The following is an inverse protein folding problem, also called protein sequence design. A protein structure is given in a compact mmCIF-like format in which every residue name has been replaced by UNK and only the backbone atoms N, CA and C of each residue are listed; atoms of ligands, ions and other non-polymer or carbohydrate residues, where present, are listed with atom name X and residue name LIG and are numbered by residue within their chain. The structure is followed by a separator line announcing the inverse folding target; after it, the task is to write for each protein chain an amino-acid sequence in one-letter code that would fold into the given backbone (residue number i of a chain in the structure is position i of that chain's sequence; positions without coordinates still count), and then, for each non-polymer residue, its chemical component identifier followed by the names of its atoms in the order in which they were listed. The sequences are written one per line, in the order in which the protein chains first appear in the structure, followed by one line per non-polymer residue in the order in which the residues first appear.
data_IF_185816779337
#
_entry.id   IF_185816779337
#
_cell.length_a   1.000
_cell.length_b   1.000
_cell.length_c   1.000
_cell.angle_alpha   90.00
_cell.angle_beta   90.00
_cell.angle_gamma   90.00
#
_symmetry.space_group_name_H-M   'P 1'
#
loop_
_entity.id
_entity.type
_entity.pdbx_description
1 polymer ?
#
# COMPACT_ATOMS: atom_id res chain seq x y z
N UNK A 1 -29.07 -21.12 -4.87
CA UNK A 1 -28.06 -20.44 -5.76
C UNK A 1 -26.68 -20.79 -4.72
N UNK A 2 -25.16 -20.75 -5.75
CA UNK A 2 -24.20 -21.18 -5.01
C UNK A 2 -23.28 -20.05 -5.89
N UNK A 3 -22.51 -19.14 -4.98
CA UNK A 3 -21.84 -18.34 -5.52
C UNK A 3 -20.29 -18.84 -5.13
N UNK A 4 -19.74 -19.43 -6.19
CA UNK A 4 -18.66 -19.39 -6.38
C UNK A 4 -16.82 -18.64 -5.92
N UNK A 5 -17.10 -17.65 -6.43
CA UNK A 5 -16.37 -16.85 -6.17
C UNK A 5 -17.33 -14.95 -5.94
N UNK A 6 -16.60 -14.19 -5.10
CA UNK A 6 -17.62 -13.00 -4.45
C UNK A 6 -16.59 -11.84 -4.48
N UNK A 7 -16.19 -11.09 -5.60
CA UNK A 7 -15.44 -9.74 -5.23
C UNK A 7 -15.82 -8.67 -4.13
N UNK A 8 -15.24 -7.88 -3.47
CA UNK A 8 -15.96 -7.45 -2.78
C UNK A 8 -14.61 -6.19 -1.88
N UNK A 9 -14.69 -5.32 -1.52
CA UNK A 9 -14.07 -4.92 -0.60
C UNK A 9 -13.33 -5.46 0.83
N UNK A 10 -12.11 -4.39 1.07
CA UNK A 10 -11.17 -5.29 2.23
C UNK A 10 -12.31 -4.91 4.04
N UNK A 11 -13.44 -5.94 3.60
CA UNK A 11 -13.97 -5.58 4.87
C UNK A 11 -14.24 -6.98 5.17
N UNK A 12 -13.85 -7.38 6.63
CA UNK A 12 -14.08 -8.88 7.07
C UNK A 12 -15.90 -9.01 7.86
N UNK A 13 -16.40 -7.96 8.02
CA UNK A 13 -17.79 -8.34 8.35
C UNK A 13 -18.65 -8.81 7.45
N UNK A 14 -18.46 -8.15 6.27
CA UNK A 14 -18.78 -8.63 4.74
C UNK A 14 -18.35 -9.82 4.41
N UNK A 15 -17.18 -10.17 4.31
CA UNK A 15 -16.69 -11.59 3.94
C UNK A 15 -17.41 -12.81 4.96
N UNK A 16 -17.43 -12.17 6.24
CA UNK A 16 -17.99 -13.36 7.06
C UNK A 16 -19.16 -13.72 7.25
N UNK A 17 -20.20 -12.50 6.70
CA UNK A 17 -21.18 -13.05 6.83
C UNK A 17 -21.57 -14.05 5.41
N UNK A 18 -21.30 -13.69 4.26
CA UNK A 18 -21.20 -14.26 3.29
C UNK A 18 -20.44 -15.84 3.10
N UNK A 19 -19.52 -16.18 4.18
CA UNK A 19 -19.26 -17.13 3.87
C UNK A 19 -19.73 -18.17 5.18
N UNK A 20 -20.42 -17.61 6.18
CA UNK A 20 -21.59 -17.74 6.88
C UNK A 20 -22.50 -18.74 6.00
N UNK A 21 -23.10 -18.27 5.11
CA UNK A 21 -23.76 -18.54 4.05
C UNK A 21 -23.75 -19.72 2.95
N UNK A 22 -22.30 -19.23 2.34
CA UNK A 22 -21.37 -19.67 1.24
C UNK A 22 -20.11 -19.96 1.86
N UNK A 23 -20.13 -21.05 2.39
CA UNK A 23 -18.78 -21.61 2.65
C UNK A 23 -17.65 -21.81 1.86
N UNK A 24 -18.25 -22.62 0.72
CA UNK A 24 -17.13 -22.61 -0.12
C UNK A 24 -16.72 -21.29 -1.05
N UNK A 25 -17.14 -20.24 -0.80
CA UNK A 25 -16.91 -18.76 -1.65
C UNK A 25 -15.55 -18.54 -1.78
N UNK A 26 -15.43 -18.49 -3.19
CA UNK A 26 -13.62 -17.80 -2.66
C UNK A 26 -14.14 -15.86 -2.95
N UNK A 27 -13.23 -15.40 -1.80
CA UNK A 27 -13.20 -14.50 -1.85
C UNK A 27 -11.91 -13.70 -2.50
N UNK A 28 -12.43 -12.49 -3.47
CA UNK A 28 -11.35 -11.66 -3.83
C UNK A 28 -12.21 -10.06 -3.72
N UNK A 29 -10.36 -9.56 -3.46
CA UNK A 29 -10.70 -8.26 -3.16
C UNK A 29 -10.46 -6.98 -4.38
N UNK A 30 -11.39 -6.31 -4.46
CA UNK A 30 -11.19 -4.74 -5.90
C UNK A 30 -9.86 -4.28 -5.64
N UNK A 31 -9.20 -4.45 -6.73
CA UNK A 31 -7.88 -3.88 -7.12
C UNK A 31 -7.81 -2.71 -6.23
N UNK A 32 -8.96 -1.73 -7.43
CA UNK A 32 -8.84 -0.53 -6.69
C UNK A 32 -9.84 -0.01 -5.71
N UNK A 33 -10.62 -0.92 -5.23
CA UNK A 33 -10.90 -0.05 -3.76
C UNK A 33 -9.73 -0.57 -2.65
N UNK A 34 -8.61 -1.58 -3.00
CA UNK A 34 -7.17 -1.66 -2.36
C UNK A 34 -6.61 -0.29 -2.60
N UNK A 35 -6.46 0.03 -3.57
CA UNK A 35 -5.47 1.24 -3.95
C UNK A 35 -5.83 2.70 -3.44
N UNK A 36 -7.42 2.64 -3.65
CA UNK A 36 -7.77 3.68 -2.79
C UNK A 36 -7.87 3.74 -1.29
N UNK A 37 -8.11 2.56 -0.70
CA UNK A 37 -7.69 2.18 0.54
C UNK A 37 -5.97 2.69 1.00
N UNK A 38 -5.30 2.54 0.35
CA UNK A 38 -3.97 3.00 0.28
C UNK A 38 -3.94 4.27 -0.01
N UNK A 39 -4.27 5.13 -0.46
CA UNK A 39 -4.48 6.35 -0.89
C UNK A 39 -5.33 7.23 0.66
N UNK A 40 -6.36 6.83 0.95
CA UNK A 40 -6.42 7.12 2.21
C UNK A 40 -5.88 6.90 3.18
N UNK A 41 -5.35 5.80 3.56
CA UNK A 41 -4.53 5.55 4.59
C UNK A 41 -3.09 6.81 4.45
N UNK A 42 -2.84 7.30 3.02
CA UNK A 42 -1.55 8.31 3.08
C UNK A 42 -2.25 9.34 3.44
N UNK A 43 -3.37 9.76 2.86
CA UNK A 43 -3.72 10.89 3.25
C UNK A 43 -3.99 11.23 4.80
N UNK A 44 -4.48 10.02 5.82
CA UNK A 44 -4.27 10.16 6.83
C UNK A 44 -3.01 10.43 7.90
N UNK A 45 -2.31 9.25 7.04
CA UNK A 45 -0.52 9.87 7.36
C UNK A 45 -0.03 11.20 7.54
N UNK A 46 -0.30 12.06 6.13
CA UNK A 46 -0.02 13.58 5.92
C UNK A 46 -0.41 14.32 6.78
N UNK A 47 -1.73 13.92 7.54
CA UNK A 47 -2.03 15.03 8.73
C UNK A 47 -1.81 14.88 10.30
N UNK A 48 -0.67 13.58 10.07
CA UNK A 48 -0.38 13.25 11.17
C UNK A 48 0.73 14.04 11.67
N UNK A 49 1.51 14.43 13.07
CA UNK A 49 2.02 15.01 13.22
C UNK A 49 3.27 14.20 14.65
N UNK A 50 2.48 13.15 15.21
CA UNK A 50 3.03 12.04 15.94
C UNK A 50 2.30 10.94 15.82
N UNK A 51 3.16 9.97 15.83
CA UNK A 51 2.47 8.60 15.99
C UNK A 51 1.21 7.53 16.51
N UNK A 52 0.37 7.68 16.63
CA UNK A 52 -0.41 6.83 17.57
C UNK A 52 0.09 5.87 18.54
N UNK A 53 -0.30 5.46 19.65
CA UNK A 53 0.25 4.75 20.42
C UNK A 53 -0.01 3.33 20.06
N UNK A 54 -1.17 2.90 19.38
CA UNK A 54 -0.75 1.88 18.82
C UNK A 54 0.25 1.08 17.56
N UNK A 55 0.19 2.93 16.57
CA UNK A 55 1.71 2.32 15.85
C UNK A 55 3.10 2.38 16.48
N UNK A 56 2.87 3.31 17.72
CA UNK A 56 4.76 2.52 18.64
C UNK A 56 4.38 1.73 18.99
N UNK A 57 3.78 1.27 19.89
CA UNK A 57 3.77 -0.07 20.60
C UNK A 57 4.03 -1.56 19.72
N UNK A 58 3.19 -1.19 18.23
CA UNK A 58 3.61 -1.79 16.93
C UNK A 58 5.20 -2.65 16.39
N UNK A 59 6.01 -1.02 16.47
CA UNK A 59 6.98 -0.79 16.17
C UNK A 59 7.82 -0.56 16.89
N UNK A 60 8.03 -0.01 18.13
CA UNK A 60 8.71 0.56 19.26
C UNK A 60 9.81 -0.20 19.04
N UNK A 61 9.35 -2.12 19.21
CA UNK A 61 10.65 -2.95 19.26
C UNK A 61 11.18 -3.10 18.23
N UNK A 62 11.52 -2.68 17.03
CA UNK A 62 11.98 -2.34 16.10
C UNK A 62 13.05 -1.26 15.57
N UNK A 63 11.92 0.11 15.77
CA UNK A 63 12.62 1.45 15.86
C UNK A 63 12.28 1.98 17.02
N UNK A 64 13.09 1.84 18.21
CA UNK A 64 12.61 2.63 19.43
C UNK A 64 12.35 4.01 19.53
N UNK A 65 13.03 5.09 18.36
CA UNK A 65 12.64 6.30 17.96
C UNK A 65 11.39 6.46 17.79
N UNK A 66 10.74 5.96 17.12
CA UNK A 66 9.16 5.96 16.83
C UNK A 66 8.37 6.85 18.00
N UNK A 67 8.35 6.34 18.87
CA UNK A 67 7.72 6.71 20.57
C UNK A 67 8.33 8.46 20.23
N UNK A 68 9.39 8.77 20.09
CA UNK A 68 9.86 10.40 20.12
C UNK A 68 9.71 11.49 18.73
N UNK A 69 9.55 10.44 17.75
CA UNK A 69 9.82 11.13 16.27
C UNK A 69 8.40 12.22 15.94
N UNK A 70 8.79 13.39 15.46
CA UNK A 70 7.48 14.39 15.34
C UNK A 70 7.59 14.64 13.42
N UNK A 71 6.49 14.89 13.14
CA UNK A 71 6.33 14.99 11.86
C UNK A 71 6.52 16.76 11.90
N UNK A 72 7.83 17.59 11.05
CA UNK A 72 7.44 18.81 10.82
C UNK A 72 7.35 19.72 9.32
N UNK A 73 6.71 18.66 8.88
CA UNK A 73 6.44 18.95 7.40
C UNK A 73 5.52 19.85 7.47
N UNK A 74 4.92 21.05 6.94
CA UNK A 74 4.02 22.00 7.15
C UNK A 74 2.79 21.46 6.33
N UNK A 75 2.06 21.83 6.50
CA UNK A 75 0.37 21.40 5.89
C UNK A 75 0.44 21.58 4.39
N UNK A 76 0.92 22.06 3.74
CA UNK A 76 1.12 22.61 2.01
C UNK A 76 1.41 21.77 1.55
N UNK A 77 1.87 21.53 -0.03
CA UNK A 77 2.60 20.60 -0.77
C UNK A 77 3.85 20.96 -0.58
N UNK A 78 4.16 21.39 0.61
CA UNK A 78 5.78 21.14 1.10
C UNK A 78 6.73 19.59 2.10
N UNK A 79 5.03 19.27 2.36
CA UNK A 79 5.37 18.61 3.05
C UNK A 79 5.55 17.17 2.79
N UNK A 80 5.85 15.94 3.50
CA UNK A 80 6.59 14.66 2.86
C UNK A 80 5.59 13.82 2.09
N UNK A 81 4.40 14.35 2.33
CA UNK A 81 3.10 13.46 1.91
C UNK A 81 2.50 14.45 0.94
N UNK A 82 2.57 15.38 -0.06
CA UNK A 82 2.45 16.26 -1.14
C UNK A 82 0.97 15.08 -1.64
N UNK A 83 0.34 16.36 -2.37
CA UNK A 83 -1.13 15.20 -3.39
C UNK A 83 -0.07 14.61 -4.21
N UNK A 84 0.16 14.88 -5.22
CA UNK A 84 0.99 14.98 -5.69
C UNK A 84 1.14 13.45 -5.63
N UNK A 85 2.58 13.63 -4.36
CA UNK A 85 3.47 11.93 -4.01
C UNK A 85 2.52 10.92 -3.47
N UNK A 86 0.84 11.27 -3.04
CA UNK A 86 0.08 10.24 -2.48
C UNK A 86 -0.68 9.61 -3.74
N UNK A 87 -1.15 10.63 -4.82
CA UNK A 87 -1.66 10.23 -6.48
C UNK A 87 -0.74 9.11 -6.97
N UNK A 88 0.56 9.76 -7.05
CA UNK A 88 2.13 8.62 -7.53
C UNK A 88 1.61 7.37 -7.01
N UNK A 89 1.89 7.42 -5.79
CA UNK A 89 1.96 6.18 -4.67
C UNK A 89 0.13 5.45 -4.84
N UNK A 90 -0.86 5.94 -5.10
CA UNK A 90 -1.93 5.16 -5.72
C UNK A 90 -1.72 4.45 -6.98
N UNK A 91 -1.39 5.19 -7.90
CA UNK A 91 -1.09 4.96 -9.41
C UNK A 91 0.06 3.45 -9.80
N UNK A 92 1.17 3.96 -8.82
CA UNK A 92 2.31 2.60 -8.72
C UNK A 92 1.70 1.18 -7.59
N UNK A 93 0.93 2.08 -6.41
CA UNK A 93 0.45 0.55 -5.96
C UNK A 93 -0.50 0.10 -7.19
N UNK A 94 -1.74 0.64 -7.74
CA UNK A 94 -2.50 -0.23 -8.75
C UNK A 94 -1.45 -1.04 -9.94
N UNK A 95 -0.32 -0.21 -10.59
CA UNK A 95 0.53 -1.17 -11.40
C UNK A 95 0.86 -2.21 -10.47
N UNK A 96 1.79 -2.26 -9.51
CA UNK A 96 2.09 -3.53 -8.33
C UNK A 96 1.08 -4.58 -8.60
N UNK A 97 0.39 -4.25 -8.10
CA UNK A 97 -0.97 -5.33 -8.10
C UNK A 97 -1.31 -6.26 -9.40
N UNK A 98 -1.66 -5.09 -10.59
CA UNK A 98 -2.01 -5.91 -12.14
C UNK A 98 -0.89 -6.45 -12.79
N UNK A 99 0.62 -6.36 -12.26
CA UNK A 99 1.72 -6.64 -12.72
C UNK A 99 2.26 -8.18 -12.60
N UNK A 100 1.80 -8.28 -10.52
CA UNK A 100 2.16 -9.09 -10.03
C UNK A 100 1.01 -10.73 -9.76
N UNK A 101 -0.23 -9.97 -10.17
CA UNK A 101 -1.23 -11.44 -9.96
C UNK A 101 -1.36 -11.62 -8.92
N UNK A 102 -1.24 -13.04 -8.46
CA UNK A 102 -1.54 -13.63 -7.50
C UNK A 102 -0.70 -14.07 -6.43
N UNK A 103 1.03 -13.37 -6.74
CA UNK A 103 2.38 -13.74 -6.82
C UNK A 103 2.31 -12.75 -5.22
N UNK A 104 2.36 -12.87 -3.82
CA UNK A 104 2.67 -12.15 -2.98
C UNK A 104 4.19 -11.61 -2.18
N UNK A 105 5.07 -12.74 -2.59
CA UNK A 105 6.40 -12.34 -2.66
C UNK A 105 6.92 -11.33 -3.73
N UNK A 106 6.17 -11.33 -5.25
CA UNK A 106 6.71 -10.84 -6.15
C UNK A 106 5.86 -9.14 -5.73
N UNK A 107 4.61 -8.74 -5.28
CA UNK A 107 4.17 -7.77 -4.68
C UNK A 107 5.01 -7.38 -3.52
N UNK A 108 5.27 -7.56 -2.96
CA UNK A 108 6.35 -7.13 -1.77
C UNK A 108 7.42 -6.86 -2.06
N UNK A 109 8.48 -7.89 -2.70
CA UNK A 109 9.62 -7.46 -3.69
C UNK A 109 9.15 -5.86 -4.23
N UNK A 110 8.36 -5.73 -5.58
CA UNK A 110 8.08 -4.69 -6.27
C UNK A 110 8.00 -3.74 -5.31
N UNK A 111 7.14 -3.57 -4.46
CA UNK A 111 6.92 -2.76 -3.37
C UNK A 111 8.09 -2.39 -2.23
N UNK A 112 9.21 -2.95 -2.00
CA UNK A 112 10.32 -2.68 -1.67
C UNK A 112 11.23 -1.82 -2.73
N UNK A 113 11.01 -2.02 -3.67
CA UNK A 113 11.92 -1.63 -4.97
C UNK A 113 11.29 -0.39 -5.56
N UNK A 114 10.16 -0.40 -5.46
CA UNK A 114 9.68 1.08 -5.48
C UNK A 114 10.21 2.42 -4.63
N UNK A 115 10.15 1.74 -2.99
CA UNK A 115 10.81 2.67 -2.03
C UNK A 115 11.90 2.91 -2.13
N UNK A 116 12.91 1.63 -2.25
CA UNK A 116 13.85 1.92 -2.70
C UNK A 116 15.12 2.36 -3.62
N UNK A 117 14.35 2.37 -4.71
CA UNK A 117 15.55 2.65 -5.83
C UNK A 117 14.15 3.89 -6.74
N UNK A 118 12.72 3.41 -7.17
CA UNK A 118 12.20 3.59 -8.15
C UNK A 118 11.34 5.17 -8.01
N UNK A 119 11.34 5.45 -6.90
CA UNK A 119 10.72 6.58 -6.04
C UNK A 119 11.98 7.42 -6.15
N UNK A 120 13.94 7.04 -6.44
CA UNK A 120 14.91 8.01 -6.36
C UNK A 120 15.12 7.77 -7.62
N UNK A 121 14.52 7.79 -8.95
CA UNK A 121 14.96 7.46 -10.03
C UNK A 121 16.08 6.66 -10.33
N UNK A 122 16.18 6.14 -9.73
CA UNK A 122 17.03 4.50 -9.55
C UNK A 122 16.40 3.20 -10.09
N UNK A 123 17.01 3.23 -11.76
CA UNK A 123 16.32 2.19 -12.45
C UNK A 123 16.83 0.51 -12.76
N UNK A 124 18.07 0.81 -12.31
CA UNK A 124 19.15 -0.54 -12.63
C UNK A 124 20.05 -0.28 -10.96
N UNK A 125 20.05 -1.60 -10.36
CA UNK A 125 20.82 -2.06 -9.52
C UNK A 125 21.85 -3.27 -9.72
N UNK A 126 22.56 -3.67 -8.61
CA UNK A 126 23.40 -4.89 -8.57
C UNK A 126 22.29 -6.12 -8.69
N UNK A 127 21.09 -6.30 -8.24
CA UNK A 127 20.39 -7.42 -8.23
C UNK A 127 19.19 -7.50 -8.84
N UNK A 128 19.16 -6.30 -10.25
CA UNK A 128 18.01 -6.18 -10.64
C UNK A 128 17.79 -4.85 -10.78
N UNK A 129 16.89 -4.64 -11.84
CA UNK A 129 15.73 -2.93 -12.64
C UNK A 129 15.03 -2.78 -12.12
N UNK A 130 14.34 -1.72 -12.58
CA UNK A 130 12.83 -1.23 -12.68
C UNK A 130 11.82 -1.94 -13.70
N UNK A 131 11.09 -2.43 -12.96
CA UNK A 131 9.90 -3.43 -13.35
C UNK A 131 8.58 -2.00 -13.59
N UNK A 132 8.49 -1.05 -13.96
CA UNK A 132 7.63 -0.24 -13.49
C UNK A 132 6.83 0.77 -14.78
N UNK A 133 7.91 0.70 -15.81
CA UNK A 133 7.86 0.88 -17.00
C UNK A 133 9.16 0.73 -18.01
N UNK A 134 8.82 1.01 -19.33
CA UNK A 134 10.30 0.42 -20.11
C UNK A 134 11.06 1.37 -19.83
N UNK A 135 12.26 1.74 -19.91
CA UNK A 135 13.11 2.60 -20.15
C UNK A 135 12.90 3.41 -21.65
N UNK A 136 12.28 4.74 -21.63
CA UNK A 136 12.55 5.06 -22.71
C UNK A 136 13.62 6.09 -22.54
N UNK A 137 14.52 5.60 -23.96
CA UNK A 137 15.59 6.11 -24.32
C UNK A 137 15.57 7.72 -24.65
#
# INVERSE_FOLDING_TARGET
MNISIHMQDNDSTSSKALLSTFPNCSIILCSGHIARNHEKRSKRLAKQKNFLKSQIKKYERTDPCIATVKCHCMKDDTGCFTNRFIKAARINFSGIIQSVCCDQQAFIDRLHSLAKYHAKNVHEWDDGKCFFHDLTV
#
